data_IF_387784043438
#
_entry.id   IF_387784043438
#
_cell.length_a   1.000
_cell.length_b   1.000
_cell.length_c   1.000
_cell.angle_alpha   90.00
_cell.angle_beta   90.00
_cell.angle_gamma   90.00
#
_symmetry.space_group_name_H-M   'P 1'
#
loop_
_entity.id
_entity.type
_entity.pdbx_description
1 polymer ?
#
# COMPACT_ATOMS: atom_id res chain seq x y z
N UNK A 1 -19.44 -3.08 -4.32
CA UNK A 1 -17.59 -2.80 -5.02
C UNK A 1 -17.27 -3.95 -4.44
N UNK A 2 -16.53 -4.05 -5.62
CA UNK A 2 -16.14 -5.53 -5.90
C UNK A 2 -14.38 -5.66 -5.04
N UNK A 3 -14.27 -6.11 -4.04
CA UNK A 3 -13.10 -6.70 -3.44
C UNK A 3 -11.35 -6.80 -4.63
N UNK A 4 -10.89 -6.04 -4.36
CA UNK A 4 -9.76 -5.94 -5.59
C UNK A 4 -9.02 -7.66 -5.08
N UNK A 5 -8.68 -8.22 -6.46
CA UNK A 5 -8.54 -9.80 -6.03
C UNK A 5 -6.95 -9.70 -5.28
N UNK A 6 -6.03 -8.54 -5.57
CA UNK A 6 -4.79 -8.52 -4.70
C UNK A 6 -5.03 -8.81 -3.31
N UNK A 7 -6.26 -7.87 -2.61
CA UNK A 7 -6.71 -7.90 -1.52
C UNK A 7 -7.15 -9.72 -0.78
N UNK A 8 -7.98 -10.30 -1.44
CA UNK A 8 -8.15 -11.71 -1.07
C UNK A 8 -7.33 -12.67 -0.91
N UNK A 9 -6.02 -12.89 -2.46
CA UNK A 9 -4.96 -13.27 -2.26
C UNK A 9 -3.73 -13.15 -1.33
N UNK A 10 -3.91 -11.57 -0.86
CA UNK A 10 -3.07 -11.75 0.52
C UNK A 10 -3.96 -12.14 2.10
N UNK A 11 -5.10 -12.08 1.76
CA UNK A 11 -6.12 -12.69 2.72
C UNK A 11 -6.21 -14.33 3.12
N UNK A 12 -5.72 -15.11 2.05
CA UNK A 12 -5.40 -16.61 1.83
C UNK A 12 -4.21 -16.89 2.01
N UNK A 13 -2.99 -16.21 1.46
CA UNK A 13 -1.67 -16.09 1.51
C UNK A 13 -1.27 -15.99 3.12
N UNK A 14 -1.60 -15.06 3.35
CA UNK A 14 -0.63 -15.15 4.78
C UNK A 14 -0.94 -15.89 6.01
N UNK A 15 -2.75 -16.31 6.15
CA UNK A 15 -3.06 -17.54 7.28
C UNK A 15 -1.93 -19.05 7.01
N UNK A 16 -2.05 -19.28 5.84
CA UNK A 16 -1.48 -20.49 4.98
C UNK A 16 0.00 -20.45 5.68
N UNK A 17 0.73 -18.90 4.71
CA UNK A 17 1.86 -19.12 5.56
C UNK A 17 2.03 -18.92 7.29
N UNK A 18 1.36 -18.19 7.56
CA UNK A 18 1.59 -18.46 8.46
C UNK A 18 1.62 -20.07 9.38
N UNK A 19 0.56 -20.78 9.13
CA UNK A 19 0.36 -22.12 9.34
C UNK A 19 1.73 -22.87 8.97
N UNK A 20 2.16 -22.92 7.68
CA UNK A 20 3.54 -23.51 7.09
C UNK A 20 4.66 -23.18 7.77
N UNK A 21 4.62 -21.90 7.99
CA UNK A 21 5.83 -21.16 9.61
C UNK A 21 6.16 -21.82 10.65
N UNK A 22 4.62 -21.71 11.28
CA UNK A 22 4.48 -22.47 12.63
C UNK A 22 4.87 -23.48 12.84
N UNK A 23 4.52 -24.57 11.95
CA UNK A 23 4.35 -26.00 11.78
C UNK A 23 6.03 -26.25 11.30
N UNK A 24 6.91 -25.85 10.60
CA UNK A 24 8.33 -25.34 10.23
C UNK A 24 9.17 -25.07 11.67
N UNK A 25 8.41 -24.40 12.43
CA UNK A 25 9.47 -23.75 13.57
C UNK A 25 9.11 -25.36 14.46
N UNK A 26 8.05 -25.56 14.84
CA UNK A 26 7.68 -26.51 16.09
C UNK A 26 7.87 -27.68 15.74
N UNK A 27 7.72 -28.58 14.67
CA UNK A 27 8.09 -29.67 14.11
C UNK A 27 9.47 -30.47 14.59
N UNK A 28 10.41 -31.34 15.01
CA UNK A 28 11.24 -31.76 14.60
C UNK A 28 11.60 -32.66 13.55
N UNK A 29 12.18 -32.27 12.59
CA UNK A 29 12.54 -32.15 11.37
C UNK A 29 13.38 -31.26 10.66
N UNK A 30 14.10 -30.21 10.91
CA UNK A 30 15.12 -29.40 10.14
C UNK A 30 15.91 -30.12 9.10
N UNK A 31 16.57 -30.99 9.73
CA UNK A 31 17.54 -32.11 9.50
C UNK A 31 17.39 -33.85 9.77
N UNK A 32 17.70 -34.30 8.72
CA UNK A 32 18.00 -36.16 9.00
C UNK A 32 18.70 -36.59 9.07
N UNK A 33 19.32 -37.49 9.94
CA UNK A 33 20.24 -37.91 10.30
C UNK A 33 20.36 -39.43 9.85
N UNK A 34 21.25 -40.32 9.21
CA UNK A 34 21.13 -41.67 9.03
C UNK A 34 22.63 -42.33 9.12
N UNK A 35 22.98 -43.93 9.32
CA UNK A 35 23.53 -44.01 8.64
C UNK A 35 24.70 -44.38 9.71
N UNK A 36 24.25 -43.72 11.23
CA UNK A 36 24.93 -44.68 12.37
C UNK A 36 26.15 -46.25 12.59
N UNK A 37 26.79 -46.17 12.73
CA UNK A 37 27.70 -47.34 12.81
C UNK A 37 27.43 -48.25 13.86
N UNK A 38 27.21 -47.60 15.18
CA UNK A 38 27.04 -48.12 16.59
C UNK A 38 25.65 -48.60 17.08
N UNK A 39 24.80 -48.21 16.03
CA UNK A 39 23.40 -48.05 15.60
C UNK A 39 23.04 -49.11 15.02
N UNK A 40 22.05 -49.43 14.43
CA UNK A 40 20.75 -50.02 13.43
C UNK A 40 20.84 -48.97 12.15
N UNK A 41 20.60 -49.88 11.20
CA UNK A 41 20.61 -48.83 9.55
C UNK A 41 19.68 -48.22 9.53
N UNK A 42 18.07 -48.75 10.13
CA UNK A 42 16.71 -48.33 10.38
C UNK A 42 16.87 -46.76 11.09
N UNK A 43 18.14 -46.88 12.02
CA UNK A 43 18.16 -45.43 13.02
C UNK A 43 18.17 -44.26 12.52
N UNK A 44 16.75 -43.47 12.11
CA UNK A 44 17.04 -42.27 11.83
C UNK A 44 16.69 -41.05 13.03
N UNK A 45 17.70 -40.05 13.08
CA UNK A 45 17.34 -38.97 14.10
C UNK A 45 17.19 -37.62 13.30
N UNK A 46 15.90 -37.51 14.05
CA UNK A 46 14.95 -36.27 13.35
C UNK A 46 15.43 -34.82 14.17
N UNK A 47 16.21 -33.69 14.15
CA UNK A 47 16.19 -32.89 14.77
C UNK A 47 15.87 -31.44 14.02
N UNK A 48 14.75 -31.13 15.00
CA UNK A 48 14.09 -30.03 14.95
C UNK A 48 15.08 -28.55 15.12
N UNK A 49 14.31 -27.75 15.42
CA UNK A 49 15.08 -26.35 15.99
C UNK A 49 14.69 -26.22 17.59
N UNK A 50 14.15 -27.43 18.38
CA UNK A 50 13.59 -26.97 19.85
C UNK A 50 13.47 -28.63 20.47
N UNK A 51 13.52 -29.24 19.79
CA UNK A 51 13.52 -30.94 20.19
C UNK A 51 14.19 -31.75 19.53
N UNK A 52 14.77 -32.80 19.27
CA UNK A 52 14.92 -34.20 18.77
C UNK A 52 14.62 -35.29 18.97
N UNK A 53 14.22 -35.96 18.03
CA UNK A 53 13.61 -37.30 17.79
C UNK A 53 14.22 -38.84 17.36
N UNK A 54 14.25 -39.62 18.01
CA UNK A 54 14.98 -41.00 17.25
C UNK A 54 13.74 -41.56 16.94
N UNK A 55 13.68 -42.25 15.73
CA UNK A 55 13.24 -43.23 15.04
C UNK A 55 13.37 -44.37 14.50
N UNK A 56 13.59 -45.89 14.81
CA UNK A 56 14.08 -47.03 14.45
C UNK A 56 13.40 -47.93 13.99
N UNK A 57 12.95 -48.52 13.05
CA UNK A 57 12.21 -49.49 12.19
C UNK A 57 10.56 -50.09 13.03
N UNK A 58 10.14 -50.04 14.13
CA UNK A 58 9.05 -50.27 14.72
C UNK A 58 8.86 -50.23 16.04
N UNK A 59 9.61 -49.28 16.43
CA UNK A 59 9.71 -48.56 17.79
C UNK A 59 8.71 -47.31 17.43
N UNK A 60 7.91 -46.91 18.59
CA UNK A 60 7.26 -45.28 18.47
C UNK A 60 8.67 -44.21 18.10
N UNK A 61 7.99 -43.38 18.13
CA UNK A 61 8.85 -41.91 17.89
C UNK A 61 9.21 -41.50 19.38
N UNK A 62 10.25 -41.29 19.44
CA UNK A 62 11.00 -41.40 20.87
C UNK A 62 12.21 -39.37 20.65
N UNK A 63 11.06 -38.68 21.31
CA UNK A 63 11.51 -37.38 21.65
C UNK A 63 11.84 -37.08 22.77
N UNK A 64 12.85 -35.96 22.83
CA UNK A 64 13.53 -35.76 23.81
C UNK A 64 14.82 -35.64 24.13
N UNK A 65 15.16 -36.32 22.81
CA UNK A 65 16.90 -37.39 22.91
C UNK A 65 18.20 -36.01 23.30
N UNK A 66 19.05 -36.32 23.92
CA UNK A 66 20.12 -35.83 24.65
C UNK A 66 21.01 -34.90 23.82
N UNK A 67 21.24 -33.90 24.32
CA UNK A 67 22.05 -32.61 22.93
C UNK A 67 23.65 -32.96 22.94
N UNK A 68 24.43 -34.11 23.50
CA UNK A 68 25.35 -34.79 23.46
C UNK A 68 26.70 -33.63 22.37
N UNK A 69 25.89 -33.30 21.39
CA UNK A 69 27.25 -32.85 20.15
C UNK A 69 26.48 -31.41 20.28
N UNK A 70 25.98 -30.64 21.00
CA UNK A 70 25.81 -29.30 21.17
C UNK A 70 25.35 -28.20 20.31
N UNK A 71 24.71 -29.28 19.06
CA UNK A 71 23.16 -28.35 18.11
C UNK A 71 22.97 -27.71 18.77
N UNK A 72 21.79 -27.70 19.41
CA UNK A 72 21.39 -26.82 19.63
C UNK A 72 22.49 -24.87 20.20
N UNK A 73 23.07 -25.30 20.57
CA UNK A 73 24.19 -24.01 20.35
C UNK A 73 24.63 -23.46 19.67
N UNK A 74 24.78 -24.65 18.55
CA UNK A 74 25.25 -23.90 17.09
C UNK A 74 24.52 -22.64 16.74
N UNK A 75 25.32 -21.91 16.15
CA UNK A 75 24.74 -20.03 15.58
C UNK A 75 23.49 -20.50 14.93
N UNK A 76 23.50 -21.38 13.54
CA UNK A 76 22.20 -21.14 12.85
C UNK A 76 21.27 -21.83 13.12
N UNK A 77 21.09 -22.65 14.45
CA UNK A 77 19.78 -22.79 15.32
C UNK A 77 19.75 -21.71 16.35
N UNK A 78 20.67 -20.60 16.90
CA UNK A 78 19.84 -20.27 17.86
C UNK A 78 19.51 -18.42 17.22
N UNK A 79 20.13 -18.56 16.01
CA UNK A 79 20.06 -17.62 14.99
C UNK A 79 18.46 -17.98 14.59
N UNK A 80 18.29 -19.18 14.37
CA UNK A 80 17.00 -19.48 13.37
C UNK A 80 15.86 -19.56 14.30
N UNK A 81 15.94 -19.71 15.78
CA UNK A 81 15.34 -19.64 16.69
C UNK A 81 14.82 -18.35 17.08
N UNK A 82 15.42 -17.20 17.38
CA UNK A 82 14.92 -16.02 17.42
C UNK A 82 14.25 -15.31 16.11
N UNK A 83 14.96 -15.66 14.62
CA UNK A 83 13.87 -15.07 13.72
C UNK A 83 12.78 -15.88 12.82
N UNK A 84 13.01 -16.97 13.70
CA UNK A 84 11.29 -17.63 13.15
C UNK A 84 10.38 -17.38 14.70
N UNK A 85 10.36 -16.99 15.65
CA UNK A 85 9.82 -16.55 16.01
C UNK A 85 9.37 -15.19 15.92
N UNK A 86 10.46 -14.43 15.81
CA UNK A 86 9.97 -12.95 14.97
C UNK A 86 9.09 -12.80 14.04
N UNK A 87 9.28 -14.11 13.18
CA UNK A 87 8.57 -13.59 11.79
C UNK A 87 7.22 -14.16 12.26
N UNK A 88 6.80 -15.33 12.97
CA UNK A 88 5.55 -15.90 13.77
C UNK A 88 5.11 -14.37 14.58
N UNK A 89 5.56 -13.81 15.32
CA UNK A 89 5.07 -12.59 16.26
C UNK A 89 4.69 -11.47 15.12
N UNK A 90 5.34 -11.45 14.31
CA UNK A 90 5.29 -9.99 13.13
C UNK A 90 4.54 -10.89 11.74
N UNK A 91 4.40 -11.57 11.66
CA UNK A 91 2.95 -12.60 11.48
C UNK A 91 1.55 -12.42 11.40
N UNK A 92 1.66 -12.51 12.91
CA UNK A 92 0.22 -12.58 13.88
C UNK A 92 -0.11 -10.67 13.62
N UNK A 93 0.78 -10.22 13.89
CA UNK A 93 0.32 -8.86 14.49
C UNK A 93 0.13 -8.16 12.45
N UNK A 94 0.58 -8.65 11.46
CA UNK A 94 0.43 -8.68 10.15
C UNK A 94 -1.33 -8.52 10.03
N UNK A 95 -1.52 -10.13 10.61
CA UNK A 95 -2.80 -10.48 10.19
C UNK A 95 -3.99 -9.55 11.24
N UNK A 96 -3.52 -9.11 12.38
CA UNK A 96 -4.51 -8.02 13.22
C UNK A 96 -4.82 -7.05 12.25
N UNK A 97 -3.74 -6.53 11.72
CA UNK A 97 -3.90 -5.16 10.74
C UNK A 97 -4.24 -5.60 9.63
N UNK A 98 -4.69 -6.45 9.42
CA UNK A 98 -5.59 -6.96 7.76
C UNK A 98 -6.79 -7.20 8.25
N UNK A 99 -6.81 -8.05 9.46
CA UNK A 99 -8.30 -8.03 9.84
C UNK A 99 -9.18 -7.05 10.28
N UNK A 100 -8.18 -6.04 10.82
CA UNK A 100 -8.67 -4.73 11.01
C UNK A 100 -9.01 -3.63 10.07
N UNK A 101 -8.02 -3.75 8.65
CA UNK A 101 -7.77 -2.66 7.23
C UNK A 101 -8.99 -3.12 6.93
N UNK A 102 -9.73 -4.61 6.33
CA UNK A 102 -10.34 -5.12 5.80
C UNK A 102 -11.94 -5.31 6.17
N UNK A 103 -12.05 -5.00 7.62
CA UNK A 103 -13.79 -4.63 8.54
C UNK A 103 -14.65 -4.79 7.78
N UNK A 104 -15.41 -6.25 7.16
CA UNK A 104 -16.58 -6.12 6.75
C UNK A 104 -17.50 -5.48 6.63
N UNK A 105 -17.71 -4.75 7.80
CA UNK A 105 -18.96 -3.98 8.59
C UNK A 105 -18.79 -2.43 8.36
N UNK A 106 -18.11 -1.83 7.58
CA UNK A 106 -17.89 -0.46 7.15
C UNK A 106 -17.54 -0.06 5.81
N UNK A 107 -18.53 0.53 5.09
CA UNK A 107 -18.37 1.27 3.34
C UNK A 107 -16.70 1.40 3.03
N UNK A 108 -16.22 2.40 3.66
CA UNK A 108 -15.02 2.47 3.22
C UNK A 108 -13.32 1.39 3.84
N UNK A 109 -13.76 0.52 3.01
CA UNK A 109 -11.71 -0.05 3.73
C UNK A 109 -10.30 0.65 3.75
N UNK A 110 -10.21 1.00 5.04
CA UNK A 110 -8.56 1.42 5.36
C UNK A 110 -7.20 0.89 4.52
N UNK A 111 -7.70 1.54 3.37
CA UNK A 111 -6.26 0.94 2.16
C UNK A 111 -5.08 0.96 3.12
N UNK A 112 -4.89 2.36 3.61
CA UNK A 112 -3.46 2.64 4.48
C UNK A 112 -2.98 1.72 5.35
N UNK A 113 -4.15 1.20 5.79
CA UNK A 113 -3.73 -0.30 7.38
C UNK A 113 -4.06 -1.43 6.26
N UNK A 114 -4.50 -1.51 5.27
CA UNK A 114 -4.42 -3.14 4.61
C UNK A 114 -2.82 -3.23 4.08
N UNK A 115 -2.46 -1.58 3.45
CA UNK A 115 -1.39 -1.62 2.58
C UNK A 115 0.13 -2.01 3.38
N UNK A 116 -0.36 -1.30 5.18
CA UNK A 116 1.07 -1.37 6.15
C UNK A 116 0.96 -2.89 6.52
N UNK A 117 -0.07 -3.69 6.35
CA UNK A 117 -0.35 -4.90 6.98
C UNK A 117 0.29 -5.80 6.05
N UNK A 118 -0.03 -5.55 4.52
CA UNK A 118 1.02 -5.95 3.82
C UNK A 118 2.60 -6.28 4.02
N UNK A 119 3.02 -5.05 4.12
CA UNK A 119 4.69 -4.39 4.45
C UNK A 119 5.11 -5.42 6.41
N UNK A 120 4.25 -5.45 6.73
CA UNK A 120 4.56 -5.96 7.61
C UNK A 120 5.01 -7.74 7.69
N UNK A 121 3.51 -8.22 6.79
CA UNK A 121 3.67 -9.95 6.45
C UNK A 121 4.65 -10.17 5.09
N UNK A 122 4.97 -9.25 4.52
CA UNK A 122 6.67 -8.95 3.66
C UNK A 122 7.77 -8.82 4.30
N UNK A 123 7.67 -8.14 5.15
CA UNK A 123 9.18 -8.51 6.42
C UNK A 123 9.42 -9.74 6.99
N UNK A 124 7.71 -9.72 7.68
CA UNK A 124 7.83 -11.56 8.56
C UNK A 124 8.36 -12.30 7.81
N UNK A 125 7.80 -12.63 5.99
CA UNK A 125 8.52 -13.38 4.88
C UNK A 125 9.71 -13.39 4.99
N UNK A 126 10.54 -12.27 4.61
CA UNK A 126 11.78 -12.27 5.12
C UNK A 126 12.53 -12.99 6.32
N UNK A 127 12.10 -12.44 7.31
CA UNK A 127 12.53 -12.65 8.58
C UNK A 127 12.59 -14.59 8.66
N UNK A 128 11.40 -14.97 8.02
CA UNK A 128 11.66 -16.45 8.34
C UNK A 128 12.40 -16.94 7.21
N UNK A 129 12.45 -16.48 5.93
CA UNK A 129 13.39 -17.02 4.62
C UNK A 129 14.72 -16.95 4.74
N UNK A 130 15.15 -15.87 5.89
CA UNK A 130 16.95 -15.51 6.27
C UNK A 130 17.67 -17.17 6.97
N UNK A 131 16.63 -17.48 7.96
CA UNK A 131 16.95 -18.23 8.35
C UNK A 131 17.14 -19.97 8.14
N UNK A 132 16.23 -19.93 7.36
CA UNK A 132 15.97 -21.37 6.37
C UNK A 132 16.77 -21.09 5.51
N UNK A 133 17.23 -20.21 4.66
CA UNK A 133 18.60 -19.91 3.73
C UNK A 133 19.73 -20.35 4.57
N UNK A 134 20.02 -19.50 5.29
CA UNK A 134 20.92 -19.92 5.89
C UNK A 134 21.46 -21.01 6.45
N UNK A 135 20.85 -21.74 7.18
CA UNK A 135 20.65 -23.17 7.45
C UNK A 135 20.85 -23.71 6.68
N UNK A 136 20.43 -23.84 5.46
CA UNK A 136 20.49 -24.73 4.22
C UNK A 136 21.58 -24.60 3.53
N UNK A 137 22.29 -23.83 3.44
CA UNK A 137 23.55 -23.42 2.82
C UNK A 137 24.52 -24.27 4.38
N UNK A 138 24.45 -24.01 5.15
CA UNK A 138 25.48 -24.52 6.17
C UNK A 138 25.02 -26.34 6.52
N UNK A 139 24.49 -26.75 5.92
CA UNK A 139 23.74 -27.98 5.94
C UNK A 139 25.01 -29.41 6.01
N UNK A 140 25.60 -29.32 5.32
CA UNK A 140 26.95 -29.65 4.95
C UNK A 140 27.70 -29.62 5.66
N UNK A 141 28.26 -28.54 6.51
CA UNK A 141 29.22 -28.30 7.06
C UNK A 141 29.46 -28.53 8.42
N UNK A 142 30.07 -29.30 8.69
CA UNK A 142 30.25 -29.83 10.05
C UNK A 142 31.25 -29.29 11.11
N UNK A 143 31.89 -28.39 10.86
CA UNK A 143 32.04 -27.55 11.43
C UNK A 143 31.22 -26.36 12.10
N UNK A 144 30.38 -25.92 11.60
CA UNK A 144 29.25 -25.13 12.08
C UNK A 144 28.03 -25.74 12.39
N UNK A 145 27.57 -27.18 11.45
CA UNK A 145 26.31 -27.70 12.59
C UNK A 145 26.50 -29.07 13.02
N UNK A 146 27.47 -29.24 14.04
CA UNK A 146 27.83 -30.68 14.38
C UNK A 146 27.31 -31.80 14.05
N UNK A 147 27.42 -32.81 13.99
CA UNK A 147 27.46 -34.48 13.74
C UNK A 147 28.50 -34.83 13.99
N UNK A 148 28.07 -36.48 14.29
CA UNK A 148 28.52 -37.33 14.39
C UNK A 148 30.03 -38.01 13.19
N UNK A 149 30.77 -38.03 13.19
CA UNK A 149 31.49 -38.63 12.48
C UNK A 149 31.19 -39.60 11.28
N UNK A 150 31.89 -39.94 10.32
CA UNK A 150 31.07 -40.45 9.08
C UNK A 150 31.32 -42.19 9.50
N UNK A 151 30.38 -43.11 8.86
CA UNK A 151 29.61 -42.60 7.75
C UNK A 151 28.44 -42.08 7.76
N UNK A 152 28.00 -41.16 8.85
CA UNK A 152 26.70 -40.63 8.89
C UNK A 152 26.44 -39.34 7.75
N UNK A 153 25.36 -40.11 7.06
CA UNK A 153 24.43 -39.03 6.04
C UNK A 153 24.03 -37.98 6.56
N UNK A 154 23.74 -37.03 5.86
CA UNK A 154 22.37 -35.53 6.24
C UNK A 154 21.63 -35.45 5.11
N UNK A 155 20.57 -35.06 5.65
CA UNK A 155 19.46 -35.11 4.82
C UNK A 155 18.68 -33.49 5.01
N UNK A 156 18.01 -32.63 4.02
CA UNK A 156 17.06 -31.85 4.04
C UNK A 156 15.75 -32.17 5.21
N UNK A 157 15.39 -31.90 5.91
CA UNK A 157 14.07 -32.10 6.73
C UNK A 157 13.00 -31.32 6.27
N UNK A 158 11.63 -32.27 6.44
CA UNK A 158 10.45 -31.86 5.84
C UNK A 158 10.00 -30.30 6.42
N UNK A 159 10.31 -30.06 7.84
CA UNK A 159 9.79 -28.99 8.39
C UNK A 159 10.66 -27.39 7.62
N UNK A 160 11.62 -27.95 7.07
CA UNK A 160 12.74 -26.90 6.25
C UNK A 160 11.94 -26.25 4.84
N UNK A 161 11.45 -27.10 4.42
CA UNK A 161 10.73 -27.57 2.98
C UNK A 161 9.32 -26.14 3.23
N UNK A 162 8.51 -26.93 4.54
CA UNK A 162 7.52 -26.37 5.25
C UNK A 162 7.98 -24.61 5.42
N UNK A 163 8.94 -24.75 6.14
CA UNK A 163 9.41 -23.33 6.43
C UNK A 163 9.53 -22.35 5.15
N UNK A 164 10.12 -22.54 4.06
CA UNK A 164 10.50 -22.14 2.87
C UNK A 164 9.45 -22.01 2.05
N UNK A 165 8.88 -22.84 1.64
CA UNK A 165 7.43 -22.76 1.44
C UNK A 165 6.59 -21.49 1.81
N UNK A 166 6.38 -21.71 3.24
CA UNK A 166 5.70 -20.74 4.42
C UNK A 166 6.24 -19.37 3.70
N UNK A 167 7.27 -19.05 3.92
CA UNK A 167 8.04 -18.34 3.71
C UNK A 167 7.80 -17.49 2.72
N UNK A 168 7.81 -17.99 0.94
CA UNK A 168 7.23 -17.55 -0.21
C UNK A 168 5.69 -17.09 0.23
N UNK A 169 4.70 -17.87 0.64
CA UNK A 169 3.35 -17.60 0.75
C UNK A 169 3.07 -16.39 1.56
N UNK A 170 4.12 -16.19 2.63
CA UNK A 170 4.19 -14.90 3.75
C UNK A 170 4.57 -13.67 2.43
N UNK A 171 5.89 -13.72 1.67
CA UNK A 171 6.30 -12.53 0.47
C UNK A 171 5.16 -12.56 -0.86
N UNK A 172 4.73 -13.53 -0.41
CA UNK A 172 3.59 -13.13 -2.07
C UNK A 172 2.36 -12.45 -1.38
N UNK A 173 2.27 -13.15 -0.64
CA UNK A 173 0.49 -12.23 0.42
C UNK A 173 1.01 -10.99 1.11
N UNK A 174 2.28 -10.44 1.21
CA UNK A 174 2.37 -9.54 1.88
C UNK A 174 2.89 -8.34 1.00
N UNK A 175 3.46 -8.65 -0.15
CA UNK A 175 3.56 -7.98 -1.13
C UNK A 175 2.22 -7.78 -2.11
N UNK A 176 1.24 -8.93 -1.82
CA UNK A 176 -0.68 -7.88 -2.94
C UNK A 176 -1.12 -7.55 -1.78
N UNK A 177 -0.57 -7.90 -1.16
CA UNK A 177 -1.47 -6.65 0.22
C UNK A 177 -0.84 -5.23 0.66
N UNK A 178 0.70 -5.10 0.16
CA UNK A 178 1.39 -3.38 -0.24
C UNK A 178 0.98 -3.39 -1.76
N UNK A 179 0.85 -3.48 -2.61
CA UNK A 179 0.01 -3.06 -3.63
C UNK A 179 -1.18 -2.28 -3.28
N UNK A 180 -1.88 -2.50 -2.03
CA UNK A 180 -3.29 -1.78 -1.88
C UNK A 180 -2.84 -0.77 -1.47
N UNK A 181 -1.44 -0.08 -0.90
CA UNK A 181 -1.49 1.40 -0.89
C UNK A 181 -1.08 2.18 -2.24
N UNK A 182 -1.08 1.61 -3.48
CA UNK A 182 -0.78 2.18 -4.56
C UNK A 182 -2.38 2.98 -4.85
N UNK A 183 -3.70 2.64 -4.65
CA UNK A 183 -5.07 3.77 -4.93
C UNK A 183 -4.95 4.52 -3.95
N UNK A 184 -4.56 4.57 -2.93
CA UNK A 184 -4.56 5.31 -1.29
C UNK A 184 -3.57 6.25 -1.90
N UNK A 185 -2.25 6.26 -2.02
CA UNK A 185 -1.10 7.15 -2.58
C UNK A 185 -1.68 8.06 -3.57
N UNK A 186 -2.50 7.34 -4.92
CA UNK A 186 -3.32 7.84 -5.94
C UNK A 186 -4.42 9.15 -5.74
N UNK A 187 -5.07 8.90 -4.40
CA UNK A 187 -6.39 9.62 -4.08
C UNK A 187 -5.16 10.53 -3.28
N UNK A 188 -4.61 10.90 -2.51
CA UNK A 188 -3.88 11.30 -1.39
C UNK A 188 -3.12 12.46 -2.37
N UNK A 189 -2.37 11.82 -3.70
CA UNK A 189 -1.76 13.02 -4.82
C UNK A 189 -3.00 13.65 -5.26
N UNK A 190 -4.21 13.18 -5.88
CA UNK A 190 -4.95 14.10 -6.38
C UNK A 190 -5.75 14.68 -5.16
N UNK A 191 -6.09 14.58 -4.10
CA UNK A 191 -6.38 15.65 -3.06
C UNK A 191 -5.07 16.64 -2.66
N UNK A 192 -3.67 16.38 -2.90
CA UNK A 192 -3.20 17.73 -2.57
C UNK A 192 -2.78 17.87 -4.12
N UNK A 193 -2.70 17.49 -5.59
CA UNK A 193 -3.39 18.24 -6.84
C UNK A 193 -4.79 19.37 -6.23
N UNK A 194 -5.23 18.82 -6.15
CA UNK A 194 -7.10 19.38 -5.70
C UNK A 194 -6.77 20.51 -4.20
N UNK A 195 -6.34 20.87 -3.60
CA UNK A 195 -5.92 21.62 -2.81
C UNK A 195 -5.98 22.98 -3.40
N UNK A 196 -6.45 23.80 -3.04
CA UNK A 196 -6.54 25.12 -3.83
C UNK A 196 -4.86 26.00 -3.45
N UNK A 197 -4.44 26.34 -4.14
CA UNK A 197 -3.27 27.20 -3.80
C UNK A 197 -2.93 27.76 -2.49
N UNK A 198 -3.16 27.33 -1.44
CA UNK A 198 -3.34 27.68 0.11
C UNK A 198 -2.89 29.64 -0.24
N UNK A 199 -3.58 30.54 -0.39
CA UNK A 199 -3.68 31.94 -0.50
C UNK A 199 -2.30 32.56 0.10
N UNK A 200 -1.67 32.69 -0.91
CA UNK A 200 -0.63 33.60 -1.44
C UNK A 200 -1.45 34.51 -0.95
N UNK A 201 -0.60 35.49 0.34
CA UNK A 201 -1.57 36.36 0.67
C UNK A 201 -0.89 37.68 0.30
N UNK A 202 -1.35 38.08 -1.57
CA UNK A 202 -1.21 39.18 -2.29
C UNK A 202 -1.26 39.76 -1.49
N UNK A 203 -0.33 41.05 -1.11
CA UNK A 203 0.13 41.59 -0.29
C UNK A 203 -1.28 43.21 -0.62
N UNK A 204 -2.12 43.26 0.45
CA UNK A 204 -3.11 44.18 0.26
C UNK A 204 -2.82 45.34 -0.73
N UNK A 205 -3.68 45.82 -2.02
CA UNK A 205 -3.08 46.55 -2.34
C UNK A 205 -3.48 47.93 -1.78
N UNK A 206 -2.61 48.34 -1.20
CA UNK A 206 -2.93 50.11 -0.36
C UNK A 206 -3.72 50.96 -0.77
N UNK A 207 -4.71 50.26 -0.19
CA UNK A 207 -6.17 51.62 -0.10
C UNK A 207 -5.47 53.17 0.33
N UNK A 208 -4.63 53.87 -0.47
CA UNK A 208 -4.35 55.27 0.03
C UNK A 208 -5.74 56.18 -0.10
N UNK A 209 -5.73 56.58 1.15
CA UNK A 209 -6.72 57.19 1.94
C UNK A 209 -6.73 59.19 1.29
N UNK A 210 -7.80 58.97 -0.34
CA UNK A 210 -7.95 60.38 -0.38
C UNK A 210 -8.50 60.91 0.59
N UNK A 211 -8.13 62.05 0.89
CA UNK A 211 -9.14 62.87 2.03
C UNK A 211 -9.58 63.73 0.99
N UNK A 212 -10.72 63.88 0.73
CA UNK A 212 -11.75 64.78 0.19
C UNK A 212 -12.55 65.61 1.09
N UNK A 213 -12.38 66.88 0.53
CA UNK A 213 -12.73 68.08 1.58
C UNK A 213 -14.16 68.03 1.61
N UNK A 214 -15.08 68.26 2.36
CA UNK A 214 -16.70 68.13 2.33
C UNK A 214 -17.12 69.44 1.75
N UNK A 215 -18.08 69.23 1.04
CA UNK A 215 -19.14 70.08 0.25
C UNK A 215 -20.07 70.72 1.31
N UNK A 216 -20.92 71.70 0.93
CA UNK A 216 -21.65 72.53 1.94
C UNK A 216 -23.36 72.04 1.63
N UNK A 217 -24.29 71.76 2.55
CA UNK A 217 -25.38 71.69 2.69
C UNK A 217 -26.10 72.57 2.13
N UNK A 218 -27.15 72.41 1.06
CA UNK A 218 -28.19 73.30 1.12
C UNK A 218 -29.33 73.22 2.09
N UNK A 219 -29.69 74.23 3.51
CA UNK A 219 -30.94 73.31 4.05
C UNK A 219 -32.22 73.16 4.06
N UNK A 220 -32.94 72.18 3.98
CA UNK A 220 -33.99 71.83 3.31
C UNK A 220 -35.11 73.21 3.79
N UNK A 221 -35.90 72.95 2.87
CA UNK A 221 -36.82 73.83 2.76
C UNK A 221 -38.11 73.28 3.42
N UNK A 222 -38.23 74.48 4.64
CA UNK A 222 -39.26 73.74 5.54
C UNK A 222 -40.65 74.79 4.82
N UNK A 223 -41.69 74.85 4.49
CA UNK A 223 -42.90 75.45 3.98
C UNK A 223 -43.28 76.26 5.96
N UNK A 224 -43.85 76.92 6.03
CA UNK A 224 -44.52 77.20 7.36
C UNK A 224 -45.52 78.53 6.29
N UNK A 225 -46.73 78.65 6.79
CA UNK A 225 -47.95 79.22 6.58
C UNK A 225 -47.66 81.35 7.55
N UNK A 226 -48.28 81.87 7.23
CA UNK A 226 -48.24 83.48 7.75
C UNK A 226 -46.61 84.30 7.85
N UNK A 227 -46.85 85.37 7.18
CA UNK A 227 -45.92 86.45 7.47
C UNK A 227 -44.78 86.68 7.00
N UNK A 228 -44.71 87.90 5.82
CA UNK A 228 -43.63 88.31 5.61
C UNK A 228 -42.30 87.85 4.79
N UNK A 229 -41.48 88.51 4.25
CA UNK A 229 -40.60 88.07 2.92
C UNK A 229 -39.41 88.32 3.56
N UNK A 230 -38.10 87.18 3.04
CA UNK A 230 -36.97 87.44 2.79
C UNK A 230 -36.29 86.14 2.29
N UNK A 231 -35.17 85.98 1.96
CA UNK A 231 -34.82 84.82 1.19
C UNK A 231 -33.11 84.84 1.70
N UNK A 232 -32.75 83.52 2.01
CA UNK A 232 -31.20 83.23 1.59
C UNK A 232 -29.87 82.94 3.14
N UNK A 233 -29.22 82.41 2.41
CA UNK A 233 -28.51 81.04 2.14
C UNK A 233 -28.05 80.36 3.44
N UNK A 234 -28.00 78.26 3.34
CA UNK A 234 -27.20 77.80 2.91
C UNK A 234 -26.21 77.19 3.79
N UNK A 235 -25.94 76.26 4.90
CA UNK A 235 -24.65 75.21 5.32
C UNK A 235 -25.26 73.79 5.88
N UNK A 236 -23.95 72.79 5.74
CA UNK A 236 -23.84 71.26 5.78
C UNK A 236 -23.59 70.81 7.25
N UNK A 237 -23.99 69.92 7.91
CA UNK A 237 -23.71 68.90 9.04
C UNK A 237 -24.94 68.31 9.19
N UNK A 238 -25.05 66.92 9.36
CA UNK A 238 -24.02 65.50 9.07
C UNK A 238 -24.69 64.41 7.70
N UNK A 239 -23.68 63.97 7.25
CA UNK A 239 -24.17 62.54 6.23
C UNK A 239 -23.74 61.85 6.69
N UNK A 240 -25.03 60.52 6.80
CA UNK A 240 -24.35 59.20 7.14
C UNK A 240 -23.58 58.81 6.20
N UNK A 241 -22.94 57.87 6.33
CA UNK A 241 -21.90 56.97 5.18
C UNK A 241 -22.81 56.40 4.29
N UNK A 242 -22.75 56.74 3.09
CA UNK A 242 -23.09 55.81 2.01
C UNK A 242 -22.33 55.41 1.49
N UNK A 243 -22.39 53.76 1.62
CA UNK A 243 -21.68 53.15 0.95
C UNK A 243 -22.05 52.67 -0.78
N UNK A 244 -21.52 53.97 -1.44
CA UNK A 244 -21.79 53.49 -3.06
C UNK A 244 -20.71 52.50 -3.26
N UNK A 245 -21.75 51.58 -3.40
CA UNK A 245 -20.87 50.20 -4.59
C UNK A 245 -21.07 50.61 -6.04
N UNK A 246 -20.34 51.51 -6.71
CA UNK A 246 -20.20 51.19 -8.07
C UNK A 246 -20.55 49.74 -8.96
N UNK A 247 -21.79 49.34 -9.87
CA UNK A 247 -21.57 48.20 -10.55
C UNK A 247 -20.61 48.16 -11.35
N UNK A 248 -19.48 47.12 -11.47
CA UNK A 248 -19.11 47.28 -12.51
C UNK A 248 -19.32 46.15 -13.61
N UNK A 249 -19.49 46.79 -14.83
CA UNK A 249 -19.42 46.21 -16.21
C UNK A 249 -19.51 44.88 -16.25
N UNK A 250 -20.18 44.08 -17.03
CA UNK A 250 -20.01 42.94 -16.95
C UNK A 250 -19.38 42.60 -18.60
N UNK A 251 -17.88 42.00 -19.01
CA UNK A 251 -17.67 41.86 -20.27
C UNK A 251 -19.11 40.98 -20.95
N UNK A 252 -19.48 40.98 -22.34
CA UNK A 252 -19.96 40.01 -23.01
C UNK A 252 -19.84 39.00 -22.77
N UNK A 253 -20.30 37.86 -23.00
CA UNK A 253 -19.68 36.55 -23.41
C UNK A 253 -18.97 36.51 -24.46
N UNK A 254 -17.23 36.61 -24.63
CA UNK A 254 -17.38 35.99 -25.87
C UNK A 254 -17.02 34.36 -26.00
N UNK A 255 -17.82 33.97 -26.96
CA UNK A 255 -17.73 32.43 -27.51
C UNK A 255 -16.79 32.37 -27.65
N UNK A 256 -15.92 31.17 -27.02
CA UNK A 256 -14.74 30.82 -27.80
C UNK A 256 -14.90 29.55 -28.35
N UNK A 257 -15.49 29.18 -29.59
CA UNK A 257 -16.26 28.13 -30.64
C UNK A 257 -14.72 28.32 -31.19
N UNK A 258 -13.69 27.15 -30.56
CA UNK A 258 -12.93 27.00 -31.77
C UNK A 258 -12.67 25.28 -32.37
N UNK A 259 -13.31 25.07 -33.82
CA UNK A 259 -12.75 24.52 -34.77
C UNK A 259 -11.64 24.82 -35.19
N UNK A 260 -10.61 24.33 -35.39
CA UNK A 260 -9.76 24.25 -36.35
C UNK A 260 -8.44 23.26 -35.95
N UNK A 261 -8.25 21.71 -36.33
CA UNK A 261 -7.00 21.26 -36.15
C UNK A 261 -5.64 21.75 -36.90
N UNK A 262 -5.10 22.08 -36.73
CA UNK A 262 -3.77 22.58 -37.07
C UNK A 262 -2.53 21.56 -37.01
N UNK A 263 -2.49 20.65 -37.46
CA UNK A 263 -1.63 19.98 -37.78
C UNK A 263 -1.53 19.05 -38.57
N UNK A 264 -1.00 19.80 -40.00
CA UNK A 264 -1.32 18.96 -40.97
C UNK A 264 -0.50 19.89 -42.31
N UNK A 265 0.81 19.92 -42.12
CA UNK A 265 1.38 20.81 -43.47
C UNK A 265 2.86 21.06 -43.36
N UNK A 266 3.52 19.82 -43.37
CA UNK A 266 4.75 19.65 -43.97
C UNK A 266 4.73 18.91 -44.82
N UNK A 267 5.42 18.89 -46.69
CA UNK A 267 5.67 18.12 -47.67
C UNK A 267 6.95 17.84 -47.93
N UNK A 268 7.33 16.59 -47.68
CA UNK A 268 8.05 16.10 -48.67
C UNK A 268 9.51 16.34 -49.11
N UNK A 269 10.15 15.71 -49.80
CA UNK A 269 9.59 13.96 -50.54
C UNK A 269 10.52 13.14 -50.74
N UNK A 270 10.35 11.75 -51.32
CA UNK A 270 11.54 10.65 -51.77
C UNK A 270 11.52 9.30 -50.28
N UNK A 271 11.58 8.50 -51.09
CA UNK A 271 11.22 7.62 -52.19
C UNK A 271 11.05 6.23 -51.66
N UNK A 272 10.23 5.36 -52.90
CA UNK A 272 10.21 3.95 -52.90
C UNK A 272 9.29 3.09 -52.60
N UNK A 273 8.33 2.54 -53.04
CA UNK A 273 7.48 1.12 -53.34
C UNK A 273 6.73 0.23 -51.52
N UNK A 274 5.56 0.21 -52.51
CA UNK A 274 4.62 -1.09 -51.43
C UNK A 274 3.77 -1.17 -51.58
N UNK A 275 3.01 -1.44 -52.67
CA UNK A 275 1.90 -2.03 -53.46
C UNK A 275 0.39 -2.63 -52.22
N UNK A 276 -0.52 -2.33 -52.87
CA UNK A 276 -1.87 -2.83 -52.22
C UNK A 276 -3.08 -1.85 -51.84
N UNK A 277 -4.32 -1.62 -52.72
CA UNK A 277 -5.43 -1.52 -53.27
C UNK A 277 -6.29 -1.56 -51.56
N UNK A 278 -7.19 -1.35 -51.24
CA UNK A 278 -8.82 -0.91 -51.10
C UNK A 278 -9.43 -2.20 -50.68
N UNK A 279 -10.91 -1.23 -50.05
CA UNK A 279 -11.99 -1.89 -49.89
C UNK A 279 -12.15 -2.90 -48.21
N UNK A 280 -13.30 -2.50 -47.55
CA UNK A 280 -14.51 -1.55 -48.00
C UNK A 280 -15.51 -1.21 -46.68
N UNK A 281 -16.50 -1.00 -46.41
CA UNK A 281 -17.64 -0.54 -45.67
C UNK A 281 -17.86 -1.55 -45.12
N UNK A 282 -18.85 -2.02 -43.75
CA UNK A 282 -20.09 -0.68 -43.44
C UNK A 282 -20.20 -1.26 -41.92
N UNK A 283 -21.21 0.09 -41.49
CA UNK A 283 -21.33 0.07 -40.29
C UNK A 283 -22.51 -1.01 -39.87
N UNK A 284 -22.70 -1.25 -37.79
CA UNK A 284 -24.08 -1.66 -37.77
C UNK A 284 -23.61 -2.59 -36.78
N UNK A 285 -24.47 -2.26 -35.20
CA UNK A 285 -25.72 -1.81 -34.22
C UNK A 285 -25.87 -2.85 -33.58
N UNK A 286 -26.30 -2.39 -32.67
CA UNK A 286 -26.77 -3.21 -31.30
C UNK A 286 -26.53 -4.67 -30.81
N UNK A 287 -26.15 -5.02 -29.61
CA UNK A 287 -26.45 -5.78 -28.70
C UNK A 287 -27.90 -6.53 -29.00
N UNK A 288 -28.25 -7.72 -28.18
CA UNK A 288 -28.31 -7.57 -26.90
C UNK A 288 -27.97 -8.86 -26.26
N UNK A 289 -27.91 -9.05 -24.96
CA UNK A 289 -28.01 -10.22 -24.07
C UNK A 289 -29.26 -10.87 -24.00
N UNK A 290 -30.01 -12.10 -23.64
CA UNK A 290 -30.26 -13.22 -22.34
C UNK A 290 -30.14 -14.39 -22.75
N UNK A 291 -30.68 -15.11 -21.58
CA UNK A 291 -30.68 -16.62 -21.31
C UNK A 291 -30.32 -17.74 -21.75
N UNK A 292 -30.09 -18.39 -20.57
CA UNK A 292 -30.30 -20.16 -20.26
C UNK A 292 -29.93 -20.70 -21.28
N UNK A 293 -28.91 -21.49 -20.42
CA UNK A 293 -28.40 -22.85 -20.29
C UNK A 293 -26.84 -23.13 -19.02
#
# INVERSE_FOLDING_TARGET
MRTPVVMILGMVLAPCGLLLTLTGTLTPGWRLVKGFLDQPVDVVLYQGLWDMCREQSSSERQCGQPDDLGYFAAEPVRVARGLMIASLAATALGLLLATVGVRCWQDEPHFALAGLSGVVLFAAGLLSLIPVSWYNHFLADRAVLPAQSSPVTVQVGYSLVLGYLGSCLLLLGGFSLALSFAPWCAERCRSCRKAPPGRARRSSISTVYIDWPEPALTPAIKYYSDGQHRPRPVQLGAASQRKAGFPMPRPPPKAYSNPVEVLDGEKAPESHHGVSSRSTRSCGSALPCDSDL
#
